data_IF_701807860578
#
_entry.id   IF_701807860578
#
_cell.length_a   1.000
_cell.length_b   1.000
_cell.length_c   1.000
_cell.angle_alpha   90.00
_cell.angle_beta   90.00
_cell.angle_gamma   90.00
#
_symmetry.space_group_name_H-M   'P 1'
#
loop_
_entity.id
_entity.type
_entity.pdbx_description
1 polymer ?
#
# COMPACT_ATOMS: atom_id res chain seq x y z
N UNK A 1 7.02 7.21 10.77
CA UNK A 1 7.51 7.49 9.76
C UNK A 1 5.89 7.84 9.03
N UNK A 2 5.58 8.69 8.06
CA UNK A 2 4.94 8.73 7.09
C UNK A 2 5.01 7.38 5.87
N UNK A 3 4.18 6.86 5.37
CA UNK A 3 4.59 5.93 3.95
C UNK A 3 3.43 5.90 3.00
N UNK A 4 4.10 6.72 2.18
CA UNK A 4 3.03 6.94 1.00
C UNK A 4 2.85 5.48 0.15
N UNK A 5 1.24 5.86 -0.20
CA UNK A 5 1.23 4.39 -1.32
C UNK A 5 0.71 5.11 -2.22
N UNK A 6 1.07 4.47 -3.49
CA UNK A 6 0.55 4.97 -4.87
C UNK A 6 -0.98 3.84 -5.38
N UNK A 7 -1.97 4.00 -6.43
CA UNK A 7 -2.93 2.90 -6.58
C UNK A 7 -2.35 1.99 -7.00
N UNK A 8 -1.36 1.96 -8.05
CA UNK A 8 -0.42 0.86 -8.83
C UNK A 8 0.18 -0.32 -7.56
N UNK A 9 0.46 0.20 -6.65
CA UNK A 9 1.36 -0.58 -5.94
C UNK A 9 0.49 -1.32 -5.06
N UNK A 10 -1.32 -1.04 -5.32
CA UNK A 10 -2.37 -1.94 -4.52
C UNK A 10 -2.35 -2.99 -5.82
N UNK A 11 -2.16 -4.27 -4.82
CA UNK A 11 -2.46 -5.94 -5.56
C UNK A 11 -4.17 -6.30 -5.33
N UNK A 12 -4.73 -6.71 -6.37
CA UNK A 12 -6.12 -7.02 -7.06
C UNK A 12 -6.40 -6.90 -8.45
N UNK A 13 -7.72 -7.17 -8.71
CA UNK A 13 -8.35 -7.22 -10.01
C UNK A 13 -9.44 -6.10 -9.81
N UNK A 14 -9.33 -5.05 -10.93
CA UNK A 14 -10.30 -4.21 -10.57
C UNK A 14 -10.18 -2.98 -10.05
N UNK A 15 -11.43 -2.47 -8.99
CA UNK A 15 -11.17 -1.47 -7.79
C UNK A 15 -10.25 -1.94 -6.74
N UNK A 16 -8.74 -1.00 -6.76
CA UNK A 16 -7.69 -1.27 -6.22
C UNK A 16 -7.69 0.10 -5.00
N UNK A 17 -8.99 -0.03 -3.87
CA UNK A 17 -8.93 0.68 -2.84
C UNK A 17 -8.49 0.18 -2.00
N UNK A 18 -8.15 1.01 -0.60
CA UNK A 18 -8.43 1.10 0.72
C UNK A 18 -9.28 1.53 1.61
N UNK A 19 -9.64 0.93 2.50
CA UNK A 19 -10.56 1.73 3.57
C UNK A 19 -9.81 2.30 4.13
N UNK A 20 -10.35 3.07 5.33
CA UNK A 20 -9.79 4.02 6.48
C UNK A 20 -10.01 2.81 7.25
N UNK A 21 -9.24 2.66 8.13
CA UNK A 21 -8.63 1.86 9.19
C UNK A 21 -8.49 -0.06 8.90
N UNK A 22 -8.56 0.11 7.68
CA UNK A 22 -7.86 -1.28 6.39
C UNK A 22 -6.61 -1.43 6.96
N UNK A 23 -6.51 -2.64 7.73
CA UNK A 23 -4.99 -3.54 7.78
C UNK A 23 -4.63 -3.87 6.57
N UNK A 24 -3.15 -3.84 6.08
CA UNK A 24 -2.85 -4.05 5.03
C UNK A 24 -0.85 -4.83 5.29
N UNK A 25 -0.68 -5.06 4.24
CA UNK A 25 0.55 -5.87 4.70
C UNK A 25 1.31 -5.27 3.00
N UNK A 26 2.57 -4.96 2.76
CA UNK A 26 3.45 -4.62 2.24
C UNK A 26 4.78 -4.55 2.57
N UNK A 27 5.53 -3.90 1.45
CA UNK A 27 7.10 -3.72 1.61
C UNK A 27 7.52 -2.50 1.43
N UNK A 28 8.46 -2.36 2.43
CA UNK A 28 9.07 -0.41 2.41
C UNK A 28 10.15 -0.11 1.35
N UNK A 29 10.13 0.76 0.91
CA UNK A 29 11.17 1.02 -0.31
C UNK A 29 11.13 2.53 -0.08
N UNK A 30 12.20 3.15 -0.50
CA UNK A 30 12.99 4.40 -0.55
C UNK A 30 12.41 5.02 -1.70
N UNK A 31 11.96 5.80 -2.34
CA UNK A 31 11.87 6.83 -3.25
C UNK A 31 12.05 7.88 -3.35
N UNK A 32 11.79 9.12 -4.79
CA UNK A 32 12.22 10.48 -4.65
C UNK A 32 11.36 10.92 -3.41
N UNK A 33 9.64 10.85 -3.11
CA UNK A 33 9.32 11.51 -1.89
C UNK A 33 9.95 10.40 -0.54
N UNK A 34 10.75 10.03 -0.18
CA UNK A 34 10.77 9.42 1.06
C UNK A 34 10.27 7.66 1.00
N UNK A 35 9.53 7.14 2.13
CA UNK A 35 8.94 6.12 2.16
C UNK A 35 8.12 5.96 1.52
N UNK A 36 7.72 4.55 1.04
CA UNK A 36 6.82 3.90 0.11
C UNK A 36 6.65 2.90 0.08
N UNK A 37 4.92 2.39 0.15
CA UNK A 37 4.78 0.87 0.37
C UNK A 37 5.00 0.20 -1.20
N UNK A 38 5.15 -0.45 -1.38
CA UNK A 38 5.07 -1.45 -2.60
C UNK A 38 4.41 -2.73 -2.01
N UNK A 39 3.52 -3.00 -3.44
CA UNK A 39 3.28 -4.77 -3.26
C UNK A 39 2.25 -4.76 -2.00
N UNK A 40 1.35 -3.17 -2.07
CA UNK A 40 0.34 -3.56 -0.70
C UNK A 40 -1.05 -4.64 -1.29
N UNK A 41 -1.08 -5.50 -0.05
CA UNK A 41 -2.09 -6.49 -0.21
C UNK A 41 -3.17 -5.96 1.31
N UNK A 42 -4.57 -6.49 0.83
CA UNK A 42 -5.29 -6.56 1.82
C UNK A 42 -4.90 -7.76 3.26
N UNK A 43 -4.56 -6.86 4.26
CA UNK A 43 -3.93 -7.74 5.59
C UNK A 43 -5.27 -9.04 5.77
N UNK A 44 -5.36 -10.18 5.72
CA UNK A 44 -6.70 -11.15 5.47
C UNK A 44 -6.75 -10.96 7.29
N UNK A 45 -7.82 -11.60 7.74
CA UNK A 45 -8.17 -12.26 8.79
C UNK A 45 -7.43 -12.55 9.74
#
# INVERSE_FOLDING_TARGET
DDIFVHFRSIRGEGHRVLHDGQRVEFAISEGDKGLQAEDVAAAGK
#
